data_IF_814589287283
#
_entry.id   IF_814589287283
#
_cell.length_a   1.000
_cell.length_b   1.000
_cell.length_c   1.000
_cell.angle_alpha   90.00
_cell.angle_beta   90.00
_cell.angle_gamma   90.00
#
_symmetry.space_group_name_H-M   'P 1'
#
loop_
_entity.id
_entity.type
_entity.pdbx_description
1 polymer ?
#
# COMPACT_ATOMS: atom_id res chain seq x y z
N UNK A 1 -22.55 -11.21 15.94
CA UNK A 1 -21.01 -11.40 15.91
C UNK A 1 -20.30 -9.74 16.31
N UNK A 2 -19.48 -10.27 17.01
CA UNK A 2 -19.04 -8.72 18.54
C UNK A 2 -18.20 -8.22 17.68
N UNK A 3 -18.05 -6.83 17.26
CA UNK A 3 -16.53 -6.08 16.76
C UNK A 3 -15.08 -7.14 16.67
N UNK A 4 -15.14 -7.45 18.08
CA UNK A 4 -13.26 -7.86 18.32
C UNK A 4 -13.47 -9.62 17.56
N UNK A 5 -14.43 -10.63 17.30
CA UNK A 5 -14.64 -11.49 16.85
C UNK A 5 -13.78 -10.85 15.33
N UNK A 6 -14.75 -9.85 14.81
CA UNK A 6 -14.16 -9.77 13.33
C UNK A 6 -12.83 -9.07 12.84
N UNK A 7 -12.33 -8.11 14.02
CA UNK A 7 -11.15 -7.47 14.13
C UNK A 7 -10.32 -8.84 14.38
N UNK A 8 -10.64 -9.84 15.41
CA UNK A 8 -9.22 -10.94 15.35
C UNK A 8 -9.33 -11.79 13.97
N UNK A 9 -10.26 -12.11 13.69
CA UNK A 9 -10.05 -12.97 11.87
C UNK A 9 -9.59 -12.01 10.82
N UNK A 10 -10.08 -10.90 10.68
CA UNK A 10 -9.63 -9.44 9.56
C UNK A 10 -7.72 -9.58 10.37
N UNK A 11 -7.56 -9.47 11.23
CA UNK A 11 -5.89 -9.26 11.47
C UNK A 11 -4.83 -10.07 11.22
N UNK A 12 -5.54 -11.47 11.51
CA UNK A 12 -4.89 -12.77 11.32
C UNK A 12 -4.62 -12.97 9.41
N UNK A 13 -5.97 -12.14 9.08
CA UNK A 13 -5.69 -12.59 7.55
C UNK A 13 -4.98 -11.63 7.15
N UNK A 14 -4.77 -10.22 7.45
CA UNK A 14 -3.66 -9.10 7.07
C UNK A 14 -2.56 -9.47 7.14
N UNK A 15 -2.37 -9.85 8.52
CA UNK A 15 -1.26 -10.05 8.74
C UNK A 15 -0.43 -10.93 8.22
N UNK A 16 -1.20 -12.28 7.58
CA UNK A 16 -0.81 -13.49 6.79
C UNK A 16 -0.32 -12.58 5.74
N UNK A 17 -1.67 -11.53 4.67
CA UNK A 17 -1.24 -10.97 4.09
C UNK A 17 0.02 -9.90 3.58
N UNK A 18 0.21 -8.84 4.06
CA UNK A 18 1.78 -8.45 4.84
C UNK A 18 2.89 -8.65 5.05
N UNK A 19 3.16 -9.68 6.12
CA UNK A 19 4.05 -10.47 6.51
C UNK A 19 4.43 -11.87 6.40
N UNK A 20 3.24 -12.35 5.39
CA UNK A 20 3.73 -14.03 5.01
C UNK A 20 4.84 -14.17 4.28
N UNK A 21 4.66 -15.34 3.50
CA UNK A 21 5.93 -16.29 2.78
C UNK A 21 5.85 -15.33 1.16
N UNK A 22 5.13 -14.61 0.93
CA UNK A 22 4.72 -13.94 -0.47
C UNK A 22 5.47 -12.21 -0.81
N UNK A 23 5.82 -12.22 -1.75
CA UNK A 23 5.84 -11.04 -2.07
C UNK A 23 4.55 -9.78 -2.52
N UNK A 24 4.62 -8.92 -1.64
CA UNK A 24 2.97 -8.02 -1.44
C UNK A 24 3.71 -7.02 -2.71
N UNK A 25 2.67 -7.18 -3.65
CA UNK A 25 2.89 -5.58 -4.58
C UNK A 25 1.63 -5.09 -4.52
N UNK A 26 1.64 -3.57 -4.41
CA UNK A 26 0.51 -2.83 -4.04
C UNK A 26 0.57 -1.46 -5.65
N UNK A 27 -1.07 -1.56 -6.44
CA UNK A 27 -0.83 -0.25 -7.40
C UNK A 27 -1.85 0.05 -6.67
N UNK A 28 -1.47 1.75 -6.90
CA UNK A 28 -2.42 2.86 -6.67
C UNK A 28 -3.17 2.55 -7.77
N UNK A 29 -4.84 2.35 -7.70
CA UNK A 29 -5.77 2.44 -9.01
C UNK A 29 -7.07 3.63 -8.54
N UNK A 30 -6.36 4.57 -8.38
CA UNK A 30 -7.61 5.74 -7.94
C UNK A 30 -7.56 6.19 -9.53
N UNK A 31 -8.88 7.60 -9.63
CA UNK A 31 -9.17 8.08 -11.30
C UNK A 31 -8.33 8.40 -11.95
N UNK A 32 -7.31 9.00 -11.39
CA UNK A 32 -5.85 9.37 -11.76
C UNK A 32 -5.17 8.25 -12.27
N UNK A 33 -4.40 8.09 -11.40
CA UNK A 33 -3.87 6.54 -11.84
C UNK A 33 -4.16 5.33 -12.73
N UNK A 34 -5.56 5.64 -12.71
CA UNK A 34 -6.36 4.55 -14.18
C UNK A 34 -6.16 5.19 -15.05
N UNK A 35 -6.23 6.91 -15.44
CA UNK A 35 -6.04 7.73 -16.27
C UNK A 35 -4.95 7.41 -16.83
N UNK A 36 -3.80 7.55 -16.08
CA UNK A 36 -2.09 7.28 -16.55
C UNK A 36 -1.54 5.78 -16.44
N UNK A 37 -2.72 4.90 -17.00
CA UNK A 37 -2.53 3.46 -17.16
C UNK A 37 -2.37 2.45 -16.29
N UNK A 38 -2.63 2.40 -14.96
CA UNK A 38 -2.57 2.02 -13.76
C UNK A 38 -3.30 0.27 -13.62
N UNK A 39 -4.16 0.46 -14.44
CA UNK A 39 -4.88 -0.77 -14.98
C UNK A 39 -4.18 -1.82 -15.62
N UNK A 40 -3.77 -1.96 -16.83
CA UNK A 40 -2.87 -1.73 -17.59
C UNK A 40 -1.32 -2.41 -16.94
N UNK A 41 -0.80 -1.63 -16.04
CA UNK A 41 0.35 -2.37 -15.05
C UNK A 41 -0.04 -3.00 -13.81
N UNK A 42 -1.04 -3.42 -13.85
CA UNK A 42 -1.85 -4.37 -12.70
C UNK A 42 -2.00 -5.56 -13.27
N UNK A 43 -2.24 -5.12 -14.48
CA UNK A 43 -2.46 -6.79 -15.23
C UNK A 43 -1.17 -7.54 -15.57
N UNK A 44 -0.68 -6.35 -16.32
CA UNK A 44 1.30 -6.74 -16.99
C UNK A 44 1.49 -7.22 -15.23
N UNK A 45 1.71 -7.02 -14.28
CA UNK A 45 2.31 -7.45 -13.19
C UNK A 45 1.90 -8.75 -12.93
N UNK A 46 0.58 -9.03 -12.92
CA UNK A 46 -0.03 -10.32 -12.74
C UNK A 46 0.55 -11.36 -13.41
N UNK A 47 0.50 -10.89 -14.91
CA UNK A 47 1.05 -11.71 -16.11
C UNK A 47 2.21 -12.47 -15.97
N UNK A 48 3.24 -11.58 -15.41
CA UNK A 48 4.34 -11.66 -15.19
C UNK A 48 4.64 -12.57 -14.33
N UNK A 49 3.99 -12.41 -12.85
CA UNK A 49 3.73 -13.56 -11.70
C UNK A 49 3.41 -15.03 -12.29
N UNK A 50 2.45 -14.90 -12.95
CA UNK A 50 2.09 -16.15 -14.01
C UNK A 50 3.24 -16.74 -15.12
N UNK A 51 3.82 -15.83 -15.76
CA UNK A 51 4.52 -16.23 -16.69
C UNK A 51 6.28 -17.05 -16.00
N UNK A 52 6.25 -16.31 -14.90
CA UNK A 52 7.35 -17.28 -13.55
C UNK A 52 7.08 -17.83 -12.82
N UNK A 53 5.56 -18.54 -12.28
CA UNK A 53 5.34 -19.61 -11.71
C UNK A 53 5.52 -19.06 -10.43
N UNK A 54 5.80 -17.61 -9.97
CA UNK A 54 5.78 -16.91 -8.55
C UNK A 54 4.49 -16.66 -8.14
N UNK A 55 4.21 -16.80 -6.67
CA UNK A 55 2.73 -16.79 -5.90
C UNK A 55 3.44 -14.90 -5.13
N UNK A 56 2.16 -14.13 -5.35
CA UNK A 56 2.61 -13.07 -4.93
C UNK A 56 1.26 -12.55 -4.26
N UNK A 57 1.03 -11.71 -3.13
CA UNK A 57 -0.20 -10.98 -3.20
C UNK A 57 -0.08 -9.94 -3.71
N UNK A 58 -1.28 -9.14 -4.47
CA UNK A 58 -1.44 -8.01 -5.31
C UNK A 58 -2.48 -7.21 -4.93
N UNK A 59 -2.49 -6.16 -4.76
CA UNK A 59 -3.53 -5.36 -4.19
C UNK A 59 -3.64 -4.05 -4.59
N UNK A 60 -5.01 -3.80 -5.29
CA UNK A 60 -5.58 -2.84 -5.95
C UNK A 60 -5.56 -1.61 -4.54
N UNK A 61 -4.98 -0.51 -4.25
CA UNK A 61 -5.02 0.56 -3.36
C UNK A 61 -5.32 1.70 -3.83
N UNK A 62 -5.94 2.32 -3.30
CA UNK A 62 -6.13 4.18 -3.35
C UNK A 62 -4.58 4.84 -3.93
N UNK A 63 -4.85 5.90 -3.98
CA UNK A 63 -3.47 6.90 -4.01
C UNK A 63 -2.86 7.50 -3.03
N UNK A 64 -1.26 7.05 -3.19
CA UNK A 64 -0.49 8.09 -2.13
C UNK A 64 -0.54 9.62 -2.20
N UNK A 65 -1.64 9.97 -2.42
CA UNK A 65 -1.57 11.57 -3.01
C UNK A 65 -0.48 12.35 -3.79
N UNK A 66 0.38 11.22 -4.76
CA UNK A 66 1.66 11.70 -5.49
C UNK A 66 1.10 11.57 -6.69
N UNK A 67 0.28 12.50 -6.71
CA UNK A 67 -0.44 12.43 -8.54
C UNK A 67 0.74 12.13 -9.76
N UNK A 68 1.67 13.08 -9.33
CA UNK A 68 3.03 13.34 -10.25
C UNK A 68 3.91 12.37 -10.59
N UNK A 69 3.59 10.83 -9.69
CA UNK A 69 4.29 10.24 -9.86
C UNK A 69 3.62 8.83 -10.40
N UNK A 70 2.33 9.14 -10.49
CA UNK A 70 1.07 8.09 -11.15
C UNK A 70 1.80 7.74 -12.42
N UNK A 71 1.50 6.10 -12.80
CA UNK A 71 0.99 5.05 -11.90
C UNK A 71 2.39 5.00 -10.59
N UNK A 72 1.81 4.54 -9.11
CA UNK A 72 2.43 4.48 -8.37
C UNK A 72 2.16 2.96 -7.99
N UNK A 73 3.67 2.05 -8.04
CA UNK A 73 3.86 0.45 -7.69
C UNK A 73 4.88 0.55 -6.39
N UNK A 74 4.27 -0.06 -5.21
CA UNK A 74 4.82 -0.55 -4.20
C UNK A 74 5.38 -1.87 -4.18
N UNK A 75 6.31 -2.38 -4.11
CA UNK A 75 6.59 -3.93 -4.34
C UNK A 75 7.61 -3.70 -2.74
N UNK A 76 7.47 -4.72 -1.85
CA UNK A 76 7.80 -5.04 -0.31
C UNK A 76 8.08 -6.62 -0.70
N UNK A 77 9.76 -6.62 -0.29
CA UNK A 77 9.94 -8.11 -0.35
C UNK A 77 9.72 -8.85 1.31
N UNK A 78 9.95 -9.93 1.32
CA UNK A 78 10.08 -11.44 2.50
C UNK A 78 10.98 -10.41 3.35
N UNK A 79 11.96 -9.98 3.36
CA UNK A 79 12.96 -9.18 3.84
C UNK A 79 12.56 -7.91 4.54
N UNK A 80 11.05 -7.51 4.32
CA UNK A 80 10.83 -6.18 4.57
C UNK A 80 11.36 -5.02 4.19
N UNK A 81 12.42 -4.95 3.10
CA UNK A 81 12.63 -3.87 1.91
C UNK A 81 11.19 -3.62 0.83
N UNK A 82 11.17 -2.32 1.06
CA UNK A 82 10.19 -2.29 -0.15
C UNK A 82 10.52 -1.02 -0.92
N UNK A 83 10.45 -1.11 -2.55
CA UNK A 83 10.27 0.34 -2.85
C UNK A 83 9.44 0.60 -3.94
N UNK A 84 9.02 1.95 -3.89
CA UNK A 84 8.23 2.64 -4.58
C UNK A 84 8.72 3.04 -5.80
N UNK A 85 7.58 2.32 -7.06
CA UNK A 85 8.59 3.14 -8.01
C UNK A 85 7.04 4.13 -9.02
N UNK A 86 7.56 4.52 -9.77
CA UNK A 86 6.68 6.15 -10.44
C UNK A 86 6.74 6.05 -11.95
N UNK A 87 5.65 6.65 -12.28
CA UNK A 87 5.24 6.50 -13.51
C UNK A 87 5.87 5.12 -14.54
N UNK A 88 4.75 4.25 -13.47
CA UNK A 88 5.36 2.99 -14.37
C UNK A 88 4.12 2.91 -15.37
N UNK A 89 4.94 2.44 -16.79
CA UNK A 89 4.51 2.31 -17.70
C UNK A 89 4.55 0.63 -18.21
N UNK A 90 4.00 0.00 -19.08
CA UNK A 90 3.28 -1.65 -19.27
C UNK A 90 4.81 -1.95 -19.15
N UNK A 91 5.97 -1.23 -20.33
CA UNK A 91 7.14 -1.96 -21.18
C UNK A 91 7.95 -2.13 -19.90
N UNK A 92 8.04 -1.34 -18.49
CA UNK A 92 9.03 -1.31 -17.07
C UNK A 92 8.62 -2.55 -16.52
N UNK A 93 7.22 -3.01 -16.52
CA UNK A 93 6.82 -4.19 -15.20
C UNK A 93 8.06 -5.46 -15.51
N UNK A 94 8.03 -6.29 -16.90
CA UNK A 94 9.19 -6.71 -17.08
C UNK A 94 10.47 -6.72 -16.56
N UNK A 95 10.92 -5.69 -16.48
CA UNK A 95 12.40 -5.44 -16.17
C UNK A 95 12.50 -5.11 -14.53
N UNK A 96 11.24 -4.01 -14.29
CA UNK A 96 11.28 -3.76 -12.89
C UNK A 96 11.04 -5.14 -12.08
N UNK A 97 10.36 -6.89 -12.65
CA UNK A 97 9.85 -7.87 -12.13
C UNK A 97 10.91 -8.57 -11.96
N UNK A 98 11.65 -8.65 -13.43
CA UNK A 98 13.03 -9.46 -13.39
C UNK A 98 14.39 -8.74 -12.33
N UNK A 99 14.23 -7.78 -12.53
CA UNK A 99 15.63 -7.17 -11.43
C UNK A 99 15.32 -6.73 -10.12
N UNK A 100 14.37 -6.82 -9.77
CA UNK A 100 13.51 -6.41 -8.17
C UNK A 100 13.14 -7.57 -7.72
N UNK A 101 11.86 -8.23 -8.24
CA UNK A 101 11.28 -9.14 -7.72
C UNK A 101 12.01 -10.41 -7.56
N UNK A 102 12.68 -11.08 -9.07
CA UNK A 102 13.60 -12.18 -9.53
C UNK A 102 14.67 -12.24 -8.79
N UNK A 103 15.39 -10.79 -8.61
CA UNK A 103 17.28 -11.21 -9.12
C UNK A 103 17.71 -10.19 -7.86
N UNK A 104 16.92 -9.45 -6.66
CA UNK A 104 17.70 -8.22 -6.23
C UNK A 104 18.73 -7.44 -7.15
N UNK A 105 18.61 -6.89 -8.09
CA UNK A 105 18.75 -5.74 -8.95
C UNK A 105 18.38 -4.78 -8.82
N UNK A 106 18.32 -3.91 -8.04
CA UNK A 106 17.91 -2.25 -7.84
C UNK A 106 18.23 -2.01 -8.67
N UNK A 107 19.40 -1.57 -8.76
CA UNK A 107 20.49 -0.97 -9.01
C UNK A 107 20.62 -0.96 -11.05
N UNK A 108 19.81 -1.79 -11.89
CA UNK A 108 20.00 -1.95 -12.91
C UNK A 108 18.52 -1.33 -13.28
N UNK A 109 17.88 -1.29 -12.15
CA UNK A 109 16.55 0.09 -12.41
C UNK A 109 16.80 1.53 -12.89
N UNK A 110 15.96 2.04 -14.21
CA UNK A 110 16.48 3.29 -13.84
C UNK A 110 16.14 4.34 -12.89
N UNK A 111 16.81 4.56 -12.42
CA UNK A 111 17.00 6.11 -11.33
C UNK A 111 15.74 6.61 -11.07
N UNK A 112 15.27 7.05 -12.37
CA UNK A 112 14.11 8.07 -12.72
C UNK A 112 12.73 7.40 -12.47
N UNK A 113 12.84 5.95 -12.68
CA UNK A 113 11.90 4.97 -11.90
C UNK A 113 11.39 5.18 -10.55
N UNK A 114 12.85 5.29 -10.03
CA UNK A 114 12.49 4.47 -8.89
C UNK A 114 12.25 6.11 -7.78
N UNK A 115 10.81 6.12 -7.08
CA UNK A 115 10.35 7.18 -6.10
C UNK A 115 11.23 7.32 -4.97
N UNK A 116 11.14 5.93 -4.05
CA UNK A 116 11.11 5.99 -3.02
C UNK A 116 11.59 4.69 -2.33
N UNK A 117 12.75 4.34 -1.24
CA UNK A 117 12.85 3.04 -0.49
C UNK A 117 12.12 2.97 1.07
N UNK A 118 12.61 2.19 1.29
CA UNK A 118 12.45 1.56 2.71
C UNK A 118 13.05 0.38 2.98
N UNK A 119 14.51 -0.07 4.02
CA UNK A 119 15.09 -1.28 4.80
C UNK A 119 16.17 -1.60 3.61
N UNK A 120 16.03 -0.37 2.85
CA UNK A 120 17.97 -0.74 1.88
C UNK A 120 18.60 0.26 2.00
N UNK A 121 20.08 -0.28 1.60
CA UNK A 121 21.24 0.47 1.61
C UNK A 121 21.61 0.71 0.21
N UNK A 122 22.90 1.44 -0.04
CA UNK A 122 23.38 1.58 -1.67
C UNK A 122 22.42 2.64 -2.87
N UNK A 123 21.59 2.92 -2.39
CA UNK A 123 20.45 4.06 -3.09
C UNK A 123 20.59 5.52 -3.05
N UNK A 124 21.83 6.01 -3.00
CA UNK A 124 22.27 7.41 -2.04
C UNK A 124 21.80 8.40 -2.59
N UNK A 125 21.01 8.19 -4.12
CA UNK A 125 20.48 9.35 -4.67
C UNK A 125 19.01 9.26 -4.77
N UNK A 126 18.18 8.47 -4.08
CA UNK A 126 16.89 8.31 -3.69
C UNK A 126 16.56 8.47 -2.32
N UNK A 127 15.62 9.20 -2.08
CA UNK A 127 15.20 9.46 -1.19
C UNK A 127 14.48 8.16 0.09
N UNK A 128 14.67 7.84 1.37
CA UNK A 128 13.65 7.56 1.81
C UNK A 128 12.44 8.13 1.94
N UNK A 129 10.99 6.89 1.86
CA UNK A 129 9.68 6.93 1.58
C UNK A 129 9.31 8.73 2.79
N UNK A 130 9.57 8.09 3.96
CA UNK A 130 9.32 9.59 4.81
C UNK A 130 10.03 10.66 4.65
N UNK A 131 11.19 10.84 3.76
CA UNK A 131 12.10 11.55 3.55
C UNK A 131 11.44 12.50 2.52
N UNK A 132 10.54 12.48 1.42
CA UNK A 132 10.00 12.29 0.08
C UNK A 132 9.22 13.48 0.93
N UNK A 133 10.08 15.24 0.29
CA UNK A 133 9.70 16.41 0.29
C UNK A 133 8.28 16.78 0.84
N UNK A 134 7.04 16.19 -0.49
CA UNK A 134 6.18 15.69 -0.27
C UNK A 134 4.92 14.98 1.39
N UNK A 135 5.81 13.70 1.75
CA UNK A 135 5.29 13.45 2.50
C UNK A 135 5.89 13.59 3.90
N UNK A 136 7.46 13.64 3.84
CA UNK A 136 8.09 14.61 5.38
C UNK A 136 7.27 15.47 6.61
N UNK A 137 6.35 16.63 5.37
CA UNK A 137 5.70 17.46 6.13
C UNK A 137 4.05 17.30 6.48
N UNK A 138 3.67 15.74 6.26
CA UNK A 138 2.18 15.80 6.49
C UNK A 138 2.57 14.78 7.61
N UNK A 139 0.83 14.89 8.64
CA UNK A 139 0.39 14.01 9.76
C UNK A 139 -0.71 13.65 8.84
N UNK A 140 -0.40 12.06 8.51
CA UNK A 140 -1.69 11.67 7.79
C UNK A 140 -2.24 11.25 8.59
N UNK A 141 -3.22 11.35 9.78
CA UNK A 141 -4.28 10.90 10.08
C UNK A 141 -5.54 9.89 9.53
N UNK A 142 -6.24 11.15 9.10
CA UNK A 142 -7.29 10.56 8.29
C UNK A 142 -7.03 9.76 6.90
N UNK A 143 -5.69 9.93 6.37
CA UNK A 143 -5.08 9.55 5.11
C UNK A 143 -3.99 8.43 5.53
N UNK A 144 -4.31 7.70 6.96
CA UNK A 144 -3.87 6.74 7.27
C UNK A 144 -3.19 5.43 6.85
N UNK A 145 -4.60 4.86 6.10
CA UNK A 145 -4.52 3.73 5.13
C UNK A 145 -4.55 4.06 3.72
N UNK A 146 -4.50 5.43 2.97
CA UNK A 146 -4.68 5.82 1.69
C UNK A 146 -3.10 4.96 1.02
N UNK A 147 -2.86 4.04 0.09
CA UNK A 147 -2.02 3.37 -0.76
C UNK A 147 -1.62 2.45 0.30
N UNK A 148 -2.37 1.80 1.19
CA UNK A 148 -2.24 0.99 1.81
C UNK A 148 -2.84 -0.19 2.03
N UNK A 149 -4.49 0.02 2.15
CA UNK A 149 -5.34 -1.05 2.40
C UNK A 149 -6.23 -1.13 1.09
N UNK A 150 -6.44 -2.07 0.68
CA UNK A 150 -7.65 -2.18 -0.80
C UNK A 150 -9.08 -1.67 -0.45
N UNK A 151 -9.56 -0.59 -1.21
CA UNK A 151 -11.03 -0.10 -0.54
C UNK A 151 -11.84 -1.30 -1.25
N UNK A 152 -11.52 -2.39 -1.58
CA UNK A 152 -12.40 -3.56 -2.34
C UNK A 152 -12.13 -4.74 -1.14
N UNK A 153 -11.31 -4.35 0.18
CA UNK A 153 -11.05 -5.76 0.43
C UNK A 153 -11.66 -5.40 2.41
N UNK A 154 -12.77 -6.00 2.89
CA UNK A 154 -13.15 -5.15 3.88
C UNK A 154 -12.76 -5.67 5.20
N UNK A 155 -11.88 -7.09 5.21
CA UNK A 155 -10.75 -7.35 6.09
C UNK A 155 -9.53 -6.34 6.13
N UNK A 156 -9.16 -6.07 4.81
CA UNK A 156 -7.86 -4.62 5.18
C UNK A 156 -8.51 -3.70 6.23
N UNK A 157 -9.51 -3.12 5.92
CA UNK A 157 -10.04 -1.92 6.69
C UNK A 157 -10.06 -2.50 8.39
N UNK A 158 -11.12 -3.61 8.60
CA UNK A 158 -11.64 -4.29 9.69
C UNK A 158 -9.44 -4.29 10.62
N UNK A 159 -8.83 -4.70 9.76
CA UNK A 159 -7.75 -5.03 10.44
C UNK A 159 -7.14 -3.81 11.05
N UNK A 160 -7.08 -2.38 10.19
CA UNK A 160 -6.48 -1.31 10.30
C UNK A 160 -7.43 -0.54 11.13
N UNK A 161 -8.46 -1.29 12.28
CA UNK A 161 -9.32 -0.61 13.06
C UNK A 161 -10.41 0.15 12.58
N UNK A 162 -11.08 0.22 11.19
CA UNK A 162 -12.43 0.42 10.67
C UNK A 162 -13.86 -0.18 11.21
N UNK A 163 -14.80 0.51 11.83
CA UNK A 163 -15.26 0.51 12.39
C UNK A 163 -15.51 0.33 13.84
N UNK A 164 -14.38 0.43 14.35
CA UNK A 164 -13.80 0.18 15.85
C UNK A 164 -14.37 1.71 16.26
N UNK A 165 -14.58 2.83 15.86
CA UNK A 165 -15.19 3.95 15.92
C UNK A 165 -16.55 3.82 16.58
N UNK A 166 -17.60 3.49 15.56
CA UNK A 166 -18.76 2.84 15.88
C UNK A 166 -19.38 2.23 16.11
N UNK A 167 -18.61 0.70 16.36
CA UNK A 167 -19.41 -0.19 17.35
C UNK A 167 -18.97 0.47 19.02
N UNK A 168 -17.71 1.10 19.21
CA UNK A 168 -17.79 1.76 20.80
C UNK A 168 -19.00 2.87 20.51
N UNK A 169 -19.35 3.61 19.40
CA UNK A 169 -20.15 4.86 19.47
C UNK A 169 -21.82 4.15 20.02
N UNK A 170 -22.06 3.22 19.02
CA UNK A 170 -23.56 2.61 18.93
C UNK A 170 -23.41 1.48 20.36
N UNK A 171 -22.77 1.00 20.73
CA UNK A 171 -22.22 -0.10 22.16
C UNK A 171 -22.00 0.50 23.50
N UNK A 172 -21.58 1.63 23.34
CA UNK A 172 -20.73 1.70 24.65
C UNK A 172 -20.82 3.30 24.91
N UNK A 173 -21.60 4.08 24.15
CA UNK A 173 -21.70 5.07 24.43
C UNK A 173 -23.37 5.99 24.42
N UNK A 174 -24.10 7.03 25.04
CA UNK A 174 -25.36 7.35 24.82
C UNK A 174 -24.65 8.90 23.67
N UNK A 175 -25.66 9.30 22.78
CA UNK A 175 -25.52 10.39 21.82
C UNK A 175 -24.90 11.41 22.47
N UNK A 176 -25.45 11.84 23.60
CA UNK A 176 -24.71 12.69 24.67
C UNK A 176 -23.02 12.75 24.57
N UNK A 177 -22.63 11.76 25.04
CA UNK A 177 -21.34 11.41 25.19
C UNK A 177 -20.31 10.99 24.23
N UNK A 178 -21.45 10.78 22.78
CA UNK A 178 -20.56 10.43 21.47
C UNK A 178 -20.33 11.97 21.08
N UNK A 179 -21.30 13.07 21.40
CA UNK A 179 -21.13 14.88 21.15
C UNK A 179 -19.89 15.07 21.53
N UNK A 180 -19.84 14.93 23.31
CA UNK A 180 -19.14 15.21 23.97
C UNK A 180 -17.45 14.69 23.28
N UNK A 181 -17.44 13.37 23.35
CA UNK A 181 -16.19 13.22 22.69
C UNK A 181 -15.67 13.76 21.65
N UNK A 182 -16.64 14.03 20.61
CA UNK A 182 -15.97 15.17 19.13
C UNK A 182 -16.21 16.54 19.83
N UNK A 183 -16.39 16.71 20.80
CA UNK A 183 -16.18 18.37 21.26
C UNK A 183 -14.52 18.30 21.63
N UNK A 184 -14.08 17.37 22.53
CA UNK A 184 -13.05 17.04 23.13
C UNK A 184 -12.04 17.30 22.67
N UNK A 185 -12.06 16.46 21.06
CA UNK A 185 -11.16 15.90 19.82
C UNK A 185 -10.35 16.98 19.27
N UNK A 186 -9.63 17.77 20.12
CA UNK A 186 -8.60 19.42 19.70
C UNK A 186 -8.05 18.85 20.28
#
# INVERSE_FOLDING_TARGET
>A
MIYSELYKKAKEEWDQHISGNKVLIRVGIETNSKAAGAINVFESIKQQASLHNIDINLDKVGTLGLCFADPVVEIIKLDGSRVFFQNVEVDDVPIIFSKWVLSDEIDQIPSNKILAFYGLDGLSDIPKYDNLPFIKMQNRIVLKNAGIISPLEINHYIANQGYAAIDKAIRSLKPAQVIEEIKSSV
#
